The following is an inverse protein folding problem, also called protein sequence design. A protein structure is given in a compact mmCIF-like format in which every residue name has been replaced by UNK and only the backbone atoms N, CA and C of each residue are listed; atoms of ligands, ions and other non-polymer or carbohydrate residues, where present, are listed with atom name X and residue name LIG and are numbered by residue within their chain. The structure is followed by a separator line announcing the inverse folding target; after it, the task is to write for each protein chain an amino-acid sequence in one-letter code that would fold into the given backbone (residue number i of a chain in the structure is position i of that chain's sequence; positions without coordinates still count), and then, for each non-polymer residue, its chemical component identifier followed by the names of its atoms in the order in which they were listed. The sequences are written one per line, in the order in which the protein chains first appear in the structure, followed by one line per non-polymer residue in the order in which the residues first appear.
data_IF_661155324158
#
_entry.id   IF_661155324158
#
_cell.length_a   1.000
_cell.length_b   1.000
_cell.length_c   1.000
_cell.angle_alpha   90.00
_cell.angle_beta   90.00
_cell.angle_gamma   90.00
#
_symmetry.space_group_name_H-M   'P 1'
#
loop_
_entity.id
_entity.type
_entity.pdbx_description
1 polymer ?
#
# COMPACT_ATOMS: atom_id res chain seq x y z
N UNK A 1 24.16 -3.43 -13.76
CA UNK A 1 23.70 -5.17 -13.31
C UNK A 1 22.86 -5.07 -12.43
N UNK A 2 21.90 -5.73 -12.89
CA UNK A 2 20.78 -5.72 -11.81
C UNK A 2 20.99 -7.38 -11.25
N UNK A 3 21.58 -7.62 -10.29
CA UNK A 3 21.56 -9.39 -9.51
C UNK A 3 20.68 -9.56 -9.61
N UNK A 4 20.29 -11.13 -10.59
CA UNK A 4 19.01 -11.87 -10.19
C UNK A 4 19.42 -12.61 -9.31
N UNK A 5 17.98 -12.09 -8.23
CA UNK A 5 18.07 -12.46 -6.57
C UNK A 5 17.29 -13.79 -6.95
N UNK A 6 18.59 -14.52 -7.27
CA UNK A 6 18.32 -16.45 -6.79
C UNK A 6 18.17 -16.75 -5.56
N UNK A 7 17.35 -16.09 -4.64
CA UNK A 7 16.33 -16.58 -3.56
C UNK A 7 14.77 -17.59 -3.81
N UNK A 8 15.16 -18.55 -3.06
CA UNK A 8 13.88 -19.74 -3.31
C UNK A 8 12.78 -18.75 -3.24
N UNK A 9 11.74 -19.24 -4.48
CA UNK A 9 10.43 -18.99 -4.72
C UNK A 9 9.44 -19.26 -3.51
N UNK A 10 9.89 -20.00 -2.14
CA UNK A 10 9.45 -19.98 -1.23
C UNK A 10 9.92 -19.29 0.46
N UNK A 11 10.67 -18.47 -0.36
CA UNK A 11 11.54 -17.99 0.87
C UNK A 11 10.74 -17.04 1.91
N UNK A 12 10.76 -17.05 2.84
CA UNK A 12 9.86 -15.56 3.47
C UNK A 12 10.88 -14.12 3.46
N UNK A 13 9.95 -12.73 3.35
CA UNK A 13 10.47 -11.86 3.29
C UNK A 13 10.34 -10.96 4.38
N UNK A 14 11.13 -9.81 4.93
CA UNK A 14 11.35 -9.01 5.90
C UNK A 14 10.26 -7.67 5.22
N UNK A 15 9.80 -7.17 6.53
CA UNK A 15 9.16 -5.91 5.41
C UNK A 15 10.12 -4.97 5.21
N UNK A 16 11.92 -4.57 5.30
CA UNK A 16 12.51 -3.78 4.78
C UNK A 16 12.83 -4.04 3.37
N UNK A 17 13.27 -5.99 3.27
CA UNK A 17 13.64 -6.11 2.03
C UNK A 17 12.26 -6.11 0.56
N UNK A 18 11.07 -6.08 1.08
CA UNK A 18 10.14 -5.79 0.29
C UNK A 18 9.50 -4.35 -0.04
N UNK A 19 10.18 -3.75 1.51
CA UNK A 19 9.98 -2.28 0.93
C UNK A 19 10.90 -1.95 0.02
N UNK A 20 12.19 -2.11 0.06
CA UNK A 20 13.03 -2.06 -1.06
C UNK A 20 12.97 -2.66 -2.34
N UNK A 21 12.56 -3.71 -2.44
CA UNK A 21 11.99 -4.31 -3.90
C UNK A 21 10.63 -3.37 -4.40
N UNK A 22 9.64 -3.15 -3.80
CA UNK A 22 8.91 -2.37 -4.09
C UNK A 22 8.75 -0.93 -4.57
N UNK A 23 10.33 0.06 -3.76
CA UNK A 23 10.53 0.73 -3.70
C UNK A 23 9.38 2.13 -3.11
N UNK A 24 9.27 0.95 -1.85
CA UNK A 24 8.18 1.86 -1.31
C UNK A 24 8.54 2.14 0.40
N UNK A 25 7.90 2.83 0.80
CA UNK A 25 8.50 2.83 2.76
C UNK A 25 7.56 1.84 3.09
N UNK A 26 8.56 1.39 3.82
CA UNK A 26 8.37 0.19 5.16
C UNK A 26 6.81 0.40 5.58
N UNK A 27 6.66 1.86 6.39
CA UNK A 27 5.52 2.55 7.03
C UNK A 27 4.52 2.31 6.44
N UNK A 28 4.58 2.62 4.99
CA UNK A 28 3.49 1.92 4.10
C UNK A 28 2.68 0.71 4.04
N UNK A 29 3.55 0.27 3.59
CA UNK A 29 3.31 -1.69 4.00
C UNK A 29 2.67 -2.04 5.16
N UNK A 30 3.54 -1.46 6.44
CA UNK A 30 2.45 -1.71 7.64
C UNK A 30 1.28 -0.71 7.72
N UNK A 31 0.72 0.10 6.53
CA UNK A 31 -0.47 0.77 7.24
C UNK A 31 -1.29 -0.28 5.83
N UNK A 32 -0.98 -0.19 4.83
CA UNK A 32 -1.59 -1.11 4.08
C UNK A 32 -2.04 -2.74 4.64
N UNK A 33 -0.74 -3.26 5.76
CA UNK A 33 -0.99 -4.46 6.63
C UNK A 33 -2.78 -4.27 7.51
N UNK A 34 -3.15 -3.01 7.70
CA UNK A 34 -4.47 -2.63 8.83
C UNK A 34 -5.34 -2.47 7.47
N UNK A 35 -5.15 -2.28 6.14
CA UNK A 35 -5.91 -1.75 5.15
C UNK A 35 -6.57 -3.27 4.19
N UNK A 36 -5.41 -4.19 4.66
CA UNK A 36 -5.64 -5.25 2.95
C UNK A 36 -5.48 -6.44 4.39
N UNK A 37 -6.17 -6.88 5.13
CA UNK A 37 -6.07 -7.95 5.94
C UNK A 37 -6.43 -9.29 5.19
N UNK A 38 -7.30 -9.26 5.10
CA UNK A 38 -7.99 -10.15 3.70
C UNK A 38 -6.72 -10.89 2.92
N UNK A 39 -5.54 -10.06 2.24
CA UNK A 39 -4.78 -10.28 0.96
C UNK A 39 -3.12 -9.98 1.95
N UNK A 40 -3.25 -9.74 2.89
CA UNK A 40 -1.70 -9.30 3.33
C UNK A 40 -1.85 -10.08 4.38
N UNK A 41 -1.26 -11.04 5.30
CA UNK A 41 -0.90 -11.95 6.25
C UNK A 41 0.35 -12.17 6.97
N UNK A 42 0.96 -10.93 7.18
CA UNK A 42 2.27 -11.35 8.11
C UNK A 42 2.15 -12.47 9.01
N UNK A 43 3.48 -12.99 8.76
CA UNK A 43 3.51 -14.23 10.32
C UNK A 43 4.34 -13.25 11.24
N UNK A 44 3.74 -13.31 12.09
CA UNK A 44 4.79 -12.46 13.60
C UNK A 44 5.35 -14.09 14.25
N UNK A 45 6.64 -13.55 14.61
CA UNK A 45 7.71 -14.15 14.78
C UNK A 45 7.97 -13.89 16.22
N UNK A 46 8.42 -14.53 17.29
CA UNK A 46 8.73 -14.19 18.98
C UNK A 46 9.52 -13.14 18.98
N UNK A 47 10.17 -12.47 17.69
CA UNK A 47 10.57 -10.88 17.97
C UNK A 47 10.08 -9.84 17.42
N UNK A 48 8.92 -9.68 17.12
CA UNK A 48 8.11 -8.61 16.67
C UNK A 48 8.56 -8.34 15.39
N UNK A 49 9.19 -9.48 14.66
CA UNK A 49 9.28 -9.06 12.90
C UNK A 49 8.57 -9.61 12.21
N UNK A 50 8.05 -8.91 11.36
CA UNK A 50 6.98 -9.36 10.01
C UNK A 50 7.64 -9.53 9.11
N UNK A 51 7.12 -11.07 8.87
CA UNK A 51 7.69 -12.07 7.37
C UNK A 51 6.48 -11.98 6.64
N UNK A 52 6.61 -11.30 5.34
CA UNK A 52 5.67 -11.67 3.98
C UNK A 52 6.19 -13.03 3.20
N UNK A 53 4.73 -13.71 3.05
CA UNK A 53 4.79 -14.59 2.21
C UNK A 53 4.73 -14.42 0.73
N UNK A 54 5.50 -15.44 -0.09
CA UNK A 54 5.29 -15.07 -1.64
C UNK A 54 3.86 -14.57 -2.04
N UNK A 55 2.73 -15.13 -1.65
CA UNK A 55 1.90 -14.48 -2.42
C UNK A 55 1.43 -13.10 -1.31
N UNK A 56 1.64 -12.72 -0.40
CA UNK A 56 1.46 -11.76 -0.22
C UNK A 56 2.40 -10.36 -0.72
N UNK A 57 3.39 -10.68 -1.32
CA UNK A 57 4.60 -10.31 -2.06
C UNK A 57 3.73 -9.74 -3.44
N UNK A 58 3.49 -10.90 -4.05
CA UNK A 58 2.42 -10.58 -5.22
C UNK A 58 1.22 -9.33 -5.07
N UNK A 59 0.04 -9.95 -4.14
CA UNK A 59 -0.97 -9.12 -3.31
C UNK A 59 -0.44 -7.55 -3.23
N UNK A 60 0.81 -7.28 -2.56
CA UNK A 60 1.35 -5.94 -2.66
C UNK A 60 1.46 -5.37 -3.98
N UNK A 61 1.98 -5.82 -4.69
CA UNK A 61 2.34 -5.15 -6.45
C UNK A 61 1.33 -5.07 -6.60
N UNK A 62 -0.11 -5.77 -6.66
CA UNK A 62 -1.40 -5.49 -7.07
C UNK A 62 -1.99 -4.53 -6.20
N UNK A 63 -1.41 -4.02 -5.25
CA UNK A 63 -2.33 -2.98 -4.91
C UNK A 63 -1.26 -2.03 -4.63
N UNK A 64 -0.10 -1.77 -5.15
CA UNK A 64 0.71 -0.94 -5.40
C UNK A 64 0.11 -0.51 -7.05
N UNK A 65 -0.03 -1.36 -7.75
CA UNK A 65 0.00 -0.93 -9.63
C UNK A 65 -2.01 -0.16 -9.13
N UNK A 66 -2.89 -0.94 -8.37
CA UNK A 66 -4.42 -0.32 -8.38
C UNK A 66 -4.06 1.20 -7.70
N UNK A 67 -3.12 1.55 -6.74
CA UNK A 67 -3.15 2.69 -6.16
C UNK A 67 -2.39 3.54 -6.94
N UNK A 68 -1.32 3.67 -7.78
CA UNK A 68 -0.09 4.46 -8.38
C UNK A 68 -0.39 4.57 -9.26
N UNK A 69 -0.99 3.19 -10.27
CA UNK A 69 -0.49 3.20 -11.57
C UNK A 69 -2.53 3.68 -11.64
N UNK A 70 -3.45 2.79 -11.27
CA UNK A 70 -5.23 3.03 -11.41
C UNK A 70 -5.99 4.48 -10.81
N UNK A 71 -5.08 5.05 -9.97
CA UNK A 71 -5.33 5.79 -9.03
C UNK A 71 -6.76 5.56 -8.22
N UNK A 72 -6.67 4.43 -8.17
CA UNK A 72 -8.01 3.59 -7.72
C UNK A 72 -7.77 4.81 -5.59
N UNK A 73 -8.85 4.63 -5.28
CA UNK A 73 -8.81 4.89 -3.48
C UNK A 73 -8.82 3.35 -3.02
N UNK A 74 -8.27 3.42 -1.51
CA UNK A 74 -8.42 2.29 -1.08
C UNK A 74 -9.77 1.06 -0.77
N UNK A 75 -10.61 1.97 -1.00
CA UNK A 75 -11.90 1.39 -0.57
C UNK A 75 -12.30 0.62 -2.63
N UNK A 76 -11.59 1.48 -2.99
CA UNK A 76 -11.80 0.94 -4.87
C UNK A 76 -10.97 -0.31 -5.05
N UNK A 77 -9.82 0.03 -4.28
CA UNK A 77 -8.76 -1.52 -4.30
C UNK A 77 -9.12 -2.43 -4.16
N UNK A 78 -9.75 -2.75 -2.43
CA UNK A 78 -10.02 -3.37 -1.59
C UNK A 78 -11.18 -4.38 -2.50
N UNK A 79 -12.29 -3.45 -3.30
CA UNK A 79 -13.46 -4.16 -4.41
C UNK A 79 -12.98 -4.83 -5.61
N UNK A 80 -11.88 -4.23 -6.11
CA UNK A 80 -11.23 -5.01 -7.02
C UNK A 80 -10.84 -6.07 -6.76
N UNK A 81 -9.80 -6.21 -5.77
CA UNK A 81 -9.28 -7.45 -5.65
C UNK A 81 -10.25 -8.80 -5.17
N UNK A 82 -11.19 -8.33 -4.36
CA UNK A 82 -12.12 -9.60 -3.79
C UNK A 82 -12.85 -9.65 -5.12
N UNK A 83 -13.23 -8.97 -6.21
CA UNK A 83 -13.94 -9.59 -7.41
C UNK A 83 -13.29 -10.32 -8.19
N UNK A 84 -11.59 -10.22 -7.98
CA UNK A 84 -10.80 -11.15 -8.81
C UNK A 84 -10.38 -12.27 -8.22
N UNK A 85 -10.55 -12.62 -6.76
CA UNK A 85 -10.89 -13.61 -6.04
C UNK A 85 -12.26 -14.01 -6.27
N UNK A 86 -13.11 -13.64 -6.36
CA UNK A 86 -14.18 -14.65 -6.67
C UNK A 86 -14.22 -15.14 -8.14
N UNK A 87 -13.44 -14.48 -9.23
CA UNK A 87 -13.14 -14.83 -10.31
C UNK A 87 -12.70 -16.26 -10.87
N UNK A 88 -10.96 -15.77 -9.79
CA UNK A 88 -10.74 -17.24 -9.36
C UNK A 88 -11.27 -18.44 -8.69
N UNK A 89 -11.74 -18.37 -7.80
CA UNK A 89 -12.64 -19.41 -6.99
C UNK A 89 -13.89 -20.19 -7.74
N UNK A 90 -14.36 -19.22 -8.99
CA UNK A 90 -15.41 -19.80 -9.96
C UNK A 90 -14.50 -20.88 -10.91
N UNK A 91 -13.48 -20.34 -11.25
CA UNK A 91 -12.28 -21.05 -11.99
C UNK A 91 -12.18 -22.91 -11.45
N UNK A 92 -11.85 -22.27 -10.16
CA UNK A 92 -11.38 -23.52 -9.72
C UNK A 92 -12.22 -24.76 -9.21
N UNK A 93 -14.02 -24.30 -9.38
CA UNK A 93 -14.99 -25.29 -8.98
C UNK A 93 -15.92 -25.76 -10.18
N UNK A 94 -14.77 -25.26 -11.54
CA UNK A 94 -15.36 -26.23 -12.52
C UNK A 94 -14.85 -26.81 -13.24
N UNK A 95 -15.41 -28.29 -13.99
CA UNK A 95 -14.92 -28.91 -14.90
C UNK A 95 -14.14 -28.22 -15.87
N UNK A 96 -13.07 -27.91 -16.15
CA UNK A 96 -12.64 -27.40 -17.65
C UNK A 96 -13.58 -27.60 -18.75
N UNK A 97 -14.04 -26.47 -18.87
CA UNK A 97 -14.80 -26.88 -20.58
C UNK A 97 -14.39 -25.14 -20.83
N UNK A 98 -14.02 -25.27 -22.24
CA UNK A 98 -13.92 -23.85 -22.92
C UNK A 98 -15.06 -23.06 -23.59
N UNK A 99 -15.41 -22.32 -23.45
CA UNK A 99 -14.92 -21.24 -24.49
C UNK A 99 -14.94 -19.89 -24.85
N UNK A 100 -14.43 -19.22 -25.12
CA UNK A 100 -14.40 -17.88 -25.35
C UNK A 100 -15.63 -17.04 -25.41
N UNK A 101 -15.61 -15.75 -24.74
CA UNK A 101 -16.39 -14.66 -25.87
C UNK A 101 -15.78 -13.45 -24.71
N UNK A 102 -15.63 -12.39 -25.68
CA UNK A 102 -15.27 -11.56 -25.63
C UNK A 102 -16.67 -10.03 -25.72
N UNK A 103 -16.01 -8.96 -24.94
CA UNK A 103 -16.79 -7.67 -25.32
C UNK A 103 -18.40 -8.01 -24.39
N UNK A 104 -18.57 -6.84 -24.13
CA UNK A 104 -18.34 -5.11 -24.03
C UNK A 104 -20.18 -4.09 -23.24
N UNK A 105 -19.57 -3.31 -22.47
CA UNK A 105 -21.04 -2.65 -22.04
C UNK A 105 -20.46 -1.49 -20.94
N UNK A 106 -19.72 -0.61 -21.21
CA UNK A 106 -20.78 0.50 -21.65
C UNK A 106 -21.14 1.47 -20.81
N UNK A 107 -20.56 2.22 -20.13
CA UNK A 107 -21.34 3.81 -20.04
C UNK A 107 -22.60 3.93 -19.01
N UNK A 108 -22.12 4.96 -17.68
CA UNK A 108 -23.14 5.64 -17.29
C UNK A 108 -22.31 6.70 -16.28
N UNK A 109 -21.98 7.72 -16.68
CA UNK A 109 -22.45 9.31 -16.05
C UNK A 109 -21.28 9.79 -14.61
N UNK A 110 -20.74 10.23 -15.54
CA UNK A 110 -20.43 11.75 -14.50
C UNK A 110 -21.56 12.94 -15.02
N UNK A 111 -21.62 13.86 -13.89
CA UNK A 111 -20.44 14.29 -13.23
C UNK A 111 -21.36 15.05 -11.51
N UNK A 112 -20.05 14.31 -10.66
CA UNK A 112 -20.23 15.44 -9.56
C UNK A 112 -18.82 14.85 -8.72
N UNK A 113 -18.22 16.02 -8.65
CA UNK A 113 -17.08 16.67 -7.81
C UNK A 113 -16.68 15.40 -6.45
N UNK A 114 -15.41 14.96 -6.15
CA UNK A 114 -14.86 15.26 -5.16
C UNK A 114 -13.48 14.38 -5.70
N UNK A 115 -12.93 15.24 -5.65
CA UNK A 115 -11.16 15.07 -5.31
C UNK A 115 -10.86 13.62 -3.90
N UNK A 116 -10.53 12.71 -3.66
CA UNK A 116 -9.98 12.76 -2.39
C UNK A 116 -8.41 12.99 -2.81
N UNK A 117 -8.17 14.18 -2.45
CA UNK A 117 -8.03 14.72 -1.11
C UNK A 117 -7.20 14.00 -0.41
N UNK A 118 -6.03 14.31 -0.21
CA UNK A 118 -5.12 14.15 0.61
C UNK A 118 -6.52 14.42 2.09
N UNK A 119 -7.02 13.84 2.75
CA UNK A 119 -7.46 13.95 4.16
C UNK A 119 -5.79 13.86 5.15
N UNK A 120 -5.28 15.18 4.52
CA UNK A 120 -4.82 15.60 5.65
C UNK A 120 -5.72 16.27 7.08
N UNK A 121 -5.58 15.48 8.55
CA UNK A 121 -6.54 15.69 9.24
C UNK A 121 -7.03 17.34 9.05
N UNK A 122 -8.29 17.30 8.91
CA UNK A 122 -9.21 18.10 8.77
C UNK A 122 -8.73 19.18 9.94
N UNK A 123 -8.49 21.18 9.09
CA UNK A 123 -7.79 21.88 10.03
C UNK A 123 -8.43 21.98 11.48
N UNK A 124 -10.47 21.15 11.99
CA UNK A 124 -10.33 21.37 13.03
C UNK A 124 -10.68 20.42 13.64
N UNK A 125 -9.31 19.23 13.69
CA UNK A 125 -9.34 18.15 14.87
C UNK A 125 -7.93 17.67 15.45
N UNK A 126 -7.37 19.75 15.29
CA UNK A 126 -6.07 19.78 16.29
C UNK A 126 -6.18 20.62 17.62
N UNK A 127 -6.30 19.73 18.13
CA UNK A 127 -6.55 20.64 19.99
C UNK A 127 -5.22 22.35 20.08
N UNK A 128 -5.89 22.99 20.49
CA UNK A 128 -4.96 24.19 20.49
C UNK A 128 -3.25 23.65 21.28
N UNK A 129 -3.70 22.74 22.26
CA UNK A 129 -2.48 21.67 22.42
C UNK A 129 -1.72 21.27 21.45
N UNK A 130 -2.39 20.45 20.77
CA UNK A 130 -1.84 19.62 19.09
C UNK A 130 -0.78 20.60 18.28
N UNK A 131 -1.70 21.72 18.15
CA UNK A 131 -1.29 22.78 17.32
C UNK A 131 0.39 23.45 17.69
N UNK A 132 0.29 23.66 19.12
CA UNK A 132 1.74 23.93 19.58
C UNK A 132 2.75 23.22 19.59
N UNK A 133 2.49 21.89 19.73
CA UNK A 133 2.97 20.99 20.21
C UNK A 133 3.89 20.75 18.80
N UNK A 134 3.62 20.53 17.93
CA UNK A 134 3.76 20.74 16.45
C UNK A 134 4.45 22.39 15.60
N UNK A 135 3.84 23.03 16.32
CA UNK A 135 4.56 24.84 16.32
C UNK A 135 6.10 24.69 16.81
N UNK A 136 6.08 24.13 18.44
CA UNK A 136 7.29 23.71 19.06
C UNK A 136 8.38 22.80 18.35
N UNK A 137 7.47 21.37 17.48
CA UNK A 137 8.52 20.78 16.90
C UNK A 137 9.25 21.33 15.77
N UNK A 138 8.36 22.26 15.21
CA UNK A 138 8.74 22.37 14.00
C UNK A 138 9.96 24.16 14.02
N UNK A 139 9.56 24.68 14.76
CA UNK A 139 10.88 25.33 15.58
C UNK A 139 12.38 24.77 15.96
N UNK A 140 12.06 23.56 16.93
CA UNK A 140 13.64 22.55 17.13
C UNK A 140 13.67 22.34 15.70
N UNK A 141 12.92 22.01 15.34
CA UNK A 141 13.67 21.06 13.81
C UNK A 141 14.12 22.36 12.81
N UNK A 142 13.75 23.65 12.54
CA UNK A 142 13.86 24.49 11.74
C UNK A 142 15.57 25.43 12.30
N UNK A 143 15.65 25.18 13.90
CA UNK A 143 16.83 25.24 14.82
C UNK A 143 17.91 24.75 14.34
N UNK A 144 17.62 23.46 14.42
CA UNK A 144 18.81 22.07 14.02
C UNK A 144 18.84 22.51 12.47
N UNK A 145 18.13 22.70 11.50
CA UNK A 145 18.46 22.35 10.16
C UNK A 145 18.80 24.00 10.21
N UNK A 146 19.31 24.90 10.69
CA UNK A 146 19.94 26.46 10.47
C UNK A 146 21.01 26.07 10.93
N UNK A 147 21.53 24.94 12.12
CA UNK A 147 22.22 24.67 12.74
C UNK A 147 23.79 24.06 12.10
N UNK A 148 22.58 22.85 11.26
CA UNK A 148 22.88 22.01 10.60
C UNK A 148 24.09 23.06 9.18
N UNK A 149 23.41 23.90 8.82
CA UNK A 149 23.59 24.69 7.14
C UNK A 149 25.02 25.87 8.31
N UNK A 150 25.04 25.94 9.68
CA UNK A 150 26.50 26.67 9.60
C UNK A 150 27.47 25.78 10.11
N UNK A 151 27.27 24.03 10.33
CA UNK A 151 28.07 23.66 10.64
C UNK A 151 29.13 22.98 9.02
N UNK A 152 28.34 23.26 8.47
CA UNK A 152 28.40 23.03 6.99
C UNK A 152 28.90 21.60 6.09
N UNK A 153 27.76 20.69 6.57
CA UNK A 153 27.09 19.44 6.33
C UNK A 153 26.01 19.31 5.64
#
# INVERSE_FOLDING_TARGET
MHLENTKAPLAFRTISEVASELDLPPHVLRFWEGKFPNEIKPVKRSGGRRYYRQEDIHHLRSIKHLLYTQGLTIKGAQKVLREHRFKIKRVSEQPVEAATEAQEIAQAAAPVVAQPVVSLPGKDQLSPAMRHELESLLGELQSLRGLLKQLGV
#
